data_IF_710353833923
#
_entry.id   IF_710353833923
#
_cell.length_a   1.000
_cell.length_b   1.000
_cell.length_c   1.000
_cell.angle_alpha   90.00
_cell.angle_beta   90.00
_cell.angle_gamma   90.00
#
_symmetry.space_group_name_H-M   'P 1'
#
loop_
_entity.id
_entity.type
_entity.pdbx_description
1 polymer ?
#
# COMPACT_ATOMS: atom_id res chain seq x y z
N UNK A 1 -15.89 12.93 -51.57
CA UNK A 1 -17.43 13.84 -51.08
C UNK A 1 -18.47 13.32 -50.43
N UNK A 2 -18.04 14.46 -49.19
CA UNK A 2 -18.65 16.09 -49.03
C UNK A 2 -18.09 16.28 -47.53
N UNK A 3 -17.67 17.95 -47.66
CA UNK A 3 -17.64 18.49 -46.73
C UNK A 3 -17.63 18.36 -44.95
N UNK A 4 -16.82 18.86 -44.20
CA UNK A 4 -16.51 19.60 -44.09
C UNK A 4 -17.29 21.08 -42.79
N UNK A 5 -16.94 21.15 -41.71
CA UNK A 5 -17.65 22.06 -41.11
C UNK A 5 -16.43 22.45 -39.96
N UNK A 6 -15.83 22.74 -40.19
CA UNK A 6 -14.70 23.82 -39.32
C UNK A 6 -15.95 24.58 -38.34
N UNK A 7 -15.70 24.22 -37.21
CA UNK A 7 -15.67 25.14 -35.26
C UNK A 7 -15.15 26.23 -35.82
N UNK A 8 -15.61 27.70 -35.63
CA UNK A 8 -15.16 29.08 -35.27
C UNK A 8 -15.07 28.85 -33.67
N UNK A 9 -13.50 29.56 -33.33
CA UNK A 9 -13.73 29.61 -32.47
C UNK A 9 -13.79 30.79 -31.66
N UNK A 10 -14.57 31.54 -30.74
CA UNK A 10 -15.27 32.92 -30.45
C UNK A 10 -13.71 33.26 -30.06
N UNK A 11 -13.23 34.79 -30.71
CA UNK A 11 -12.44 35.22 -29.89
C UNK A 11 -12.83 36.50 -29.15
N UNK A 12 -13.37 36.17 -27.85
CA UNK A 12 -12.92 37.21 -26.85
C UNK A 12 -11.91 37.27 -26.14
N UNK A 13 -11.90 38.71 -26.85
CA UNK A 13 -10.64 39.91 -26.48
C UNK A 13 -11.02 40.12 -25.07
N UNK A 14 -9.98 39.66 -24.17
CA UNK A 14 -10.32 40.04 -22.76
C UNK A 14 -8.81 41.62 -22.42
N UNK A 15 -9.98 42.87 -22.91
CA UNK A 15 -9.26 43.63 -22.35
C UNK A 15 -8.43 43.84 -21.24
N UNK A 16 -7.24 43.67 -20.67
CA UNK A 16 -6.63 43.56 -19.53
C UNK A 16 -6.21 45.15 -19.61
N UNK A 17 -6.75 45.78 -18.92
CA UNK A 17 -6.43 46.81 -18.36
C UNK A 17 -5.67 47.81 -17.56
N UNK A 18 -4.09 46.41 -17.41
CA UNK A 18 -2.90 47.07 -16.34
C UNK A 18 -2.85 48.29 -16.48
N UNK A 19 -3.23 49.56 -15.34
CA UNK A 19 -2.94 50.73 -14.60
C UNK A 19 -1.30 50.22 -14.36
N UNK A 20 -0.14 50.78 -15.19
CA UNK A 20 1.38 50.54 -14.56
C UNK A 20 1.59 51.45 -13.46
N UNK A 21 1.52 50.63 -12.26
CA UNK A 21 1.86 51.33 -11.17
C UNK A 21 3.96 51.01 -11.55
N UNK A 22 4.03 51.98 -11.18
CA UNK A 22 5.71 52.08 -10.96
C UNK A 22 6.49 51.41 -9.93
N UNK A 23 6.69 50.26 -10.55
CA UNK A 23 6.74 49.10 -9.20
C UNK A 23 8.22 49.59 -8.85
N UNK A 24 9.17 49.49 -7.62
CA UNK A 24 10.14 49.99 -7.14
C UNK A 24 10.92 48.50 -7.64
N UNK A 25 12.19 48.81 -8.24
CA UNK A 25 13.26 48.10 -8.78
C UNK A 25 13.62 47.22 -7.94
N UNK A 26 13.40 47.28 -6.61
CA UNK A 26 13.87 46.25 -5.76
C UNK A 26 13.01 45.10 -5.74
N UNK A 27 11.29 45.06 -5.45
CA UNK A 27 10.06 44.35 -5.45
C UNK A 27 10.86 43.54 -6.65
N UNK A 28 10.97 43.99 -7.68
CA UNK A 28 10.75 43.02 -9.11
C UNK A 28 12.13 42.05 -9.29
N UNK A 29 13.41 42.37 -8.93
CA UNK A 29 14.28 41.40 -7.88
C UNK A 29 13.97 40.47 -7.20
N UNK A 30 13.38 40.72 -6.32
CA UNK A 30 12.38 39.88 -5.92
C UNK A 30 11.42 38.78 -5.98
N UNK A 31 10.78 39.50 -6.56
CA UNK A 31 10.14 38.34 -8.02
C UNK A 31 10.22 37.50 -8.74
N UNK A 32 11.40 38.09 -9.48
CA UNK A 32 12.63 37.30 -10.29
C UNK A 32 12.98 36.24 -9.73
N UNK A 33 13.76 36.38 -8.39
CA UNK A 33 14.30 35.20 -7.89
C UNK A 33 13.54 34.65 -6.89
N UNK A 34 12.46 34.53 -7.17
CA UNK A 34 10.88 33.57 -6.36
C UNK A 34 10.83 32.92 -7.79
N UNK A 35 10.50 33.62 -8.85
CA UNK A 35 10.48 32.96 -10.19
C UNK A 35 10.88 31.75 -10.72
N UNK A 36 12.72 32.26 -10.61
CA UNK A 36 13.66 31.40 -10.99
C UNK A 36 13.58 30.34 -10.13
N UNK A 37 13.61 30.13 -8.82
CA UNK A 37 13.68 29.41 -7.74
C UNK A 37 12.02 28.28 -8.05
N UNK A 38 11.20 29.01 -8.25
CA UNK A 38 9.81 28.07 -8.67
C UNK A 38 10.35 27.17 -9.85
N UNK A 39 10.76 27.51 -10.85
CA UNK A 39 11.10 27.44 -12.47
C UNK A 39 12.34 26.13 -11.87
N UNK A 40 13.12 26.12 -11.07
CA UNK A 40 14.80 25.37 -10.49
C UNK A 40 14.04 24.15 -9.98
N UNK A 41 12.72 24.50 -8.66
CA UNK A 41 12.35 23.53 -8.41
C UNK A 41 11.48 22.69 -8.96
N UNK A 42 10.53 23.24 -9.89
CA UNK A 42 9.59 22.29 -11.22
C UNK A 42 10.34 21.24 -12.04
N UNK A 43 11.56 22.15 -12.37
CA UNK A 43 12.53 21.36 -13.54
C UNK A 43 13.34 20.16 -12.78
N UNK A 44 13.50 19.82 -11.39
CA UNK A 44 14.13 19.20 -10.76
C UNK A 44 12.82 17.86 -10.31
N UNK A 45 11.72 18.50 -10.32
CA UNK A 45 10.91 17.48 -9.55
C UNK A 45 9.91 16.50 -11.52
N UNK A 46 10.33 16.92 -12.46
CA UNK A 46 10.02 16.30 -13.63
C UNK A 46 10.66 15.05 -14.53
N UNK A 47 12.23 14.80 -13.65
CA UNK A 47 12.44 13.62 -13.85
C UNK A 47 11.63 12.24 -13.78
N UNK A 48 10.63 12.09 -13.95
CA UNK A 48 9.82 10.51 -14.36
C UNK A 48 10.59 9.36 -14.95
N UNK A 49 11.91 8.85 -13.98
CA UNK A 49 12.52 7.50 -14.25
C UNK A 49 11.58 6.67 -15.27
N UNK A 50 11.71 6.09 -16.14
CA UNK A 50 11.00 5.17 -16.91
C UNK A 50 10.86 3.73 -16.21
N UNK A 51 9.97 3.45 -15.89
CA UNK A 51 9.34 2.51 -14.98
C UNK A 51 10.01 1.43 -15.55
N UNK A 52 11.29 0.55 -14.30
CA UNK A 52 11.66 -0.54 -14.93
C UNK A 52 11.04 -2.11 -14.97
N UNK A 53 10.24 -2.03 -16.18
CA UNK A 53 9.84 -3.35 -16.17
C UNK A 53 10.25 -4.57 -15.65
N UNK A 54 11.38 -4.92 -16.38
CA UNK A 54 12.26 -5.64 -16.50
C UNK A 54 12.86 -6.00 -15.15
N UNK A 55 12.59 -5.05 -14.24
CA UNK A 55 13.32 -5.51 -12.99
C UNK A 55 12.41 -6.31 -12.17
N UNK A 56 11.09 -5.48 -12.28
CA UNK A 56 9.99 -6.14 -11.49
C UNK A 56 9.59 -7.28 -11.93
N UNK A 57 9.39 -7.85 -13.24
CA UNK A 57 9.44 -8.83 -13.67
C UNK A 57 9.99 -10.13 -13.08
N UNK A 58 11.68 -9.56 -13.18
CA UNK A 58 12.61 -10.72 -12.68
C UNK A 58 12.45 -10.83 -11.11
N UNK A 59 11.83 -9.52 -10.34
CA UNK A 59 11.68 -9.99 -8.93
C UNK A 59 10.48 -10.96 -9.08
N UNK A 60 8.84 -10.71 -9.35
CA UNK A 60 7.80 -11.38 -9.61
C UNK A 60 8.47 -13.01 -9.99
N UNK A 61 9.53 -13.24 -10.79
CA UNK A 61 9.84 -14.98 -11.15
C UNK A 61 10.98 -14.95 -9.64
N UNK A 62 11.63 -14.29 -9.88
CA UNK A 62 12.49 -14.84 -8.18
C UNK A 62 11.19 -15.13 -6.86
N UNK A 63 10.31 -14.27 -6.33
CA UNK A 63 9.25 -14.02 -5.59
C UNK A 63 8.19 -16.06 -5.79
N UNK A 64 8.38 -16.44 -7.01
CA UNK A 64 7.22 -17.48 -7.14
C UNK A 64 7.94 -18.81 -7.02
N UNK A 65 9.43 -18.66 -7.67
CA UNK A 65 10.44 -19.75 -7.30
C UNK A 65 10.54 -19.80 -5.84
N UNK A 66 10.91 -18.70 -4.75
CA UNK A 66 11.31 -18.90 -3.51
C UNK A 66 9.98 -18.99 -3.10
N UNK A 67 8.56 -19.06 -3.42
CA UNK A 67 7.26 -19.44 -2.58
C UNK A 67 7.60 -20.62 -2.33
N UNK A 68 7.42 -21.57 -3.92
CA UNK A 68 7.74 -22.72 -4.16
C UNK A 68 8.82 -23.65 -3.00
N UNK A 69 9.68 -22.79 -3.18
CA UNK A 69 10.95 -23.14 -1.99
C UNK A 69 10.44 -23.24 -0.98
N UNK A 70 10.22 -22.11 -0.23
CA UNK A 70 9.37 -22.31 0.89
C UNK A 70 8.41 -23.00 1.42
N UNK A 71 7.54 -22.80 0.71
CA UNK A 71 6.10 -24.32 1.27
C UNK A 71 6.70 -25.52 1.29
N UNK A 72 7.79 -26.24 0.13
CA UNK A 72 8.44 -26.84 0.60
C UNK A 72 9.36 -27.29 1.91
N UNK A 73 9.60 -26.04 2.13
CA UNK A 73 10.19 -25.82 3.64
C UNK A 73 9.59 -25.87 4.70
N UNK A 74 8.08 -25.65 4.49
CA UNK A 74 6.78 -25.31 5.63
C UNK A 74 6.86 -24.11 5.62
N UNK A 75 7.48 -22.92 5.37
CA UNK A 75 7.57 -21.58 5.54
C UNK A 75 6.08 -21.12 5.22
N UNK A 76 4.89 -21.23 5.04
CA UNK A 76 4.11 -21.09 4.83
C UNK A 76 3.78 -19.58 4.89
N UNK A 77 4.02 -19.10 6.10
CA UNK A 77 4.22 -17.08 6.37
C UNK A 77 4.47 -16.34 5.13
N UNK A 78 5.94 -16.67 5.04
CA UNK A 78 7.24 -16.09 3.82
C UNK A 78 6.53 -16.72 2.85
N UNK A 79 6.44 -17.70 2.31
CA UNK A 79 5.65 -18.04 1.11
C UNK A 79 4.02 -17.30 0.45
N UNK A 80 3.35 -17.25 1.73
CA UNK A 80 2.31 -16.37 1.72
C UNK A 80 2.35 -14.52 1.53
N UNK A 81 3.45 -14.33 1.50
CA UNK A 81 3.79 -12.53 1.70
C UNK A 81 4.32 -12.50 0.42
N UNK A 82 5.17 -13.29 -0.18
CA UNK A 82 5.68 -13.62 -1.39
C UNK A 82 4.84 -13.87 -2.47
N UNK A 83 3.93 -14.68 -2.56
CA UNK A 83 2.83 -14.88 -3.41
C UNK A 83 1.58 -13.50 -3.24
N UNK A 84 1.59 -12.81 -1.88
CA UNK A 84 0.46 -11.77 -2.06
C UNK A 84 0.94 -10.31 -2.51
N UNK A 85 2.27 -9.90 -2.67
CA UNK A 85 2.85 -9.41 -3.80
C UNK A 85 2.71 -9.97 -5.38
N UNK A 86 2.99 -11.15 -5.51
CA UNK A 86 2.95 -11.20 -6.87
C UNK A 86 1.58 -11.40 -7.38
N UNK A 87 0.26 -11.51 -6.49
CA UNK A 87 -1.16 -11.38 -7.00
C UNK A 87 -1.72 -9.81 -6.89
N UNK A 88 -1.33 -9.39 -6.51
CA UNK A 88 -0.73 -7.53 -6.42
C UNK A 88 -0.11 -6.85 -7.80
N UNK A 89 0.35 -7.53 -8.93
CA UNK A 89 1.05 -7.29 -10.16
C UNK A 89 0.14 -8.41 -11.06
N UNK A 90 -0.34 -9.59 -10.75
CA UNK A 90 -0.73 -10.33 -11.72
C UNK A 90 -1.58 -11.17 -10.97
N UNK A 91 -2.86 -11.10 -10.65
CA UNK A 91 -4.19 -11.33 -9.78
C UNK A 91 -4.85 -12.68 -10.38
N UNK A 92 -4.04 -13.06 -12.13
CA UNK A 92 -4.58 -14.36 -12.46
C UNK A 92 -3.37 -15.38 -12.67
N UNK A 93 -2.20 -14.96 -12.31
CA UNK A 93 -1.02 -15.99 -12.76
C UNK A 93 -1.09 -17.38 -12.33
N UNK A 94 -1.34 -18.25 -13.34
CA UNK A 94 -1.68 -19.57 -12.61
C UNK A 94 -0.30 -20.56 -11.64
N UNK A 95 0.63 -20.00 -11.88
CA UNK A 95 1.57 -20.82 -11.06
C UNK A 95 1.74 -20.09 -9.47
N UNK A 96 1.26 -18.98 -9.76
CA UNK A 96 0.97 -18.59 -8.19
C UNK A 96 -0.79 -18.68 -7.60
N UNK A 97 -1.65 -19.32 -8.16
CA UNK A 97 -2.52 -20.10 -8.11
C UNK A 97 -2.55 -21.30 -7.61
N UNK A 98 -1.91 -22.35 -8.31
CA UNK A 98 -1.06 -23.40 -7.93
C UNK A 98 -0.45 -23.53 -6.47
N UNK A 99 0.74 -22.73 -6.20
CA UNK A 99 1.17 -22.43 -5.48
C UNK A 99 0.41 -21.74 -4.00
N UNK A 100 -0.19 -20.95 -4.34
CA UNK A 100 -1.59 -20.47 -3.31
C UNK A 100 -2.13 -21.92 -2.59
N UNK A 101 -3.00 -22.72 -3.40
CA UNK A 101 -3.66 -23.80 -3.36
C UNK A 101 -3.03 -24.80 -2.93
N UNK A 102 -1.43 -24.99 -2.29
CA UNK A 102 -0.73 -25.70 -1.43
C UNK A 102 -0.73 -25.18 0.18
N UNK A 103 -0.76 -23.60 0.18
CA UNK A 103 -1.16 -22.61 1.50
C UNK A 103 -2.26 -23.77 1.99
N UNK A 104 -1.77 -23.79 3.91
CA UNK A 104 -3.01 -24.69 4.36
C UNK A 104 -3.95 -22.73 4.19
N UNK A 105 -4.91 -23.18 4.81
CA UNK A 105 -6.52 -22.29 5.05
C UNK A 105 -6.06 -21.14 5.32
N UNK A 106 -5.20 -20.76 6.53
CA UNK A 106 -5.11 -20.08 7.43
C UNK A 106 -4.38 -18.91 6.59
N UNK A 107 -3.39 -19.75 5.93
CA UNK A 107 -2.52 -18.87 5.11
C UNK A 107 -3.17 -18.04 3.75
N UNK A 108 -3.63 -19.13 3.07
CA UNK A 108 -5.00 -18.65 1.85
C UNK A 108 -5.62 -17.72 1.60
N UNK A 109 -6.03 -17.45 3.26
CA UNK A 109 -6.92 -16.12 3.65
C UNK A 109 -6.25 -14.84 3.39
N UNK A 110 -5.11 -15.53 4.29
CA UNK A 110 -3.89 -13.85 4.56
C UNK A 110 -3.29 -13.54 3.34
N UNK A 111 -3.23 -14.49 2.25
CA UNK A 111 -2.23 -14.17 0.89
C UNK A 111 -3.21 -13.23 -0.37
N UNK A 112 -4.49 -13.48 -0.39
CA UNK A 112 -5.82 -12.48 -0.91
C UNK A 112 -6.40 -11.93 -0.56
N UNK A 113 -6.57 -11.48 0.75
CA UNK A 113 -7.80 -10.35 1.31
C UNK A 113 -6.81 -9.84 2.13
N UNK A 114 -6.96 -8.38 1.48
CA UNK A 114 -6.55 -7.41 2.74
C UNK A 114 -7.16 -6.77 3.83
N UNK A 115 -6.56 -7.41 4.57
CA UNK A 115 -7.61 -7.19 6.61
C UNK A 115 -7.79 -5.52 6.80
N UNK A 116 -9.08 -5.49 7.21
CA UNK A 116 -9.48 -4.41 7.20
C UNK A 116 -8.85 -4.02 8.76
N UNK A 117 -8.55 -4.94 9.48
CA UNK A 117 -8.62 -4.26 10.88
C UNK A 117 -6.84 -3.70 10.93
N UNK A 118 -6.48 -3.57 9.53
CA UNK A 118 -5.02 -2.63 9.88
C UNK A 118 -3.54 -3.56 9.94
N UNK A 119 -2.70 -3.16 10.18
CA UNK A 119 -1.42 -3.34 10.07
C UNK A 119 -1.11 -4.42 11.13
N UNK A 120 -0.95 -5.89 11.01
CA UNK A 120 -0.95 -6.80 12.03
C UNK A 120 -1.13 -7.84 11.30
N UNK A 121 -1.84 -8.85 10.81
CA UNK A 121 -2.34 -9.97 10.69
C UNK A 121 -1.80 -10.49 9.47
N UNK A 122 -0.92 -10.06 8.67
CA UNK A 122 -0.24 -10.45 7.72
C UNK A 122 0.98 -11.08 7.80
N UNK A 123 1.74 -10.31 8.96
CA UNK A 123 2.67 -10.33 8.79
C UNK A 123 3.76 -11.10 9.78
N UNK A 124 3.02 -11.87 10.44
CA UNK A 124 3.74 -13.39 11.68
C UNK A 124 3.28 -14.31 11.24
N UNK A 125 3.79 -15.58 11.55
CA UNK A 125 3.20 -17.02 11.30
C UNK A 125 3.01 -17.03 12.82
N UNK A 126 1.79 -18.22 12.51
CA UNK A 126 1.43 -19.10 13.75
C UNK A 126 2.75 -19.96 14.50
N UNK A 127 2.74 -19.85 15.41
CA UNK A 127 3.90 -20.60 15.89
C UNK A 127 2.90 -21.43 17.47
N UNK A 128 3.88 -23.09 17.54
CA UNK A 128 3.48 -23.69 18.09
C UNK A 128 4.04 -23.76 19.31
N UNK A 129 3.95 -22.67 20.70
CA UNK A 129 4.84 -22.55 21.69
C UNK A 129 4.08 -23.72 22.55
N UNK A 130 4.84 -23.92 23.57
CA UNK A 130 4.46 -24.77 24.66
C UNK A 130 3.69 -24.11 25.91
N UNK A 131 2.79 -24.90 26.54
CA UNK A 131 2.11 -24.13 27.25
C UNK A 131 2.72 -23.11 28.19
N UNK A 132 3.87 -23.06 28.91
CA UNK A 132 4.84 -22.86 30.09
C UNK A 132 5.33 -21.51 28.77
N UNK A 133 5.71 -21.61 28.17
CA UNK A 133 6.28 -20.36 27.20
C UNK A 133 4.92 -19.58 26.73
N UNK A 134 3.68 -19.80 26.56
CA UNK A 134 2.62 -18.99 26.47
C UNK A 134 2.28 -18.59 27.86
N UNK A 135 2.48 -19.09 28.87
CA UNK A 135 2.53 -18.53 30.36
C UNK A 135 2.89 -17.63 30.83
N UNK A 136 4.71 -18.05 30.17
CA UNK A 136 5.61 -16.88 30.11
C UNK A 136 5.84 -15.63 29.86
N UNK A 137 4.99 -15.36 28.36
CA UNK A 137 4.82 -14.16 27.40
C UNK A 137 3.21 -13.69 28.03
N UNK A 138 2.57 -14.27 28.53
CA UNK A 138 1.44 -13.85 29.18
C UNK A 138 1.58 -12.55 29.68
N UNK A 139 2.28 -12.05 31.02
CA UNK A 139 2.18 -10.86 31.07
C UNK A 139 2.84 -9.65 30.39
N UNK A 140 4.60 -9.88 29.74
CA UNK A 140 4.82 -9.25 28.39
C UNK A 140 4.09 -8.55 27.44
N UNK A 141 3.46 -9.74 27.02
CA UNK A 141 2.40 -9.56 25.54
C UNK A 141 1.29 -8.73 25.82
N UNK A 142 0.55 -8.81 27.25
CA UNK A 142 -0.35 -7.55 27.97
C UNK A 142 0.23 -6.07 28.00
N UNK A 143 1.30 -5.82 28.30
CA UNK A 143 2.06 -4.93 28.21
C UNK A 143 2.35 -4.20 27.06
N UNK A 144 2.95 -4.81 26.18
CA UNK A 144 3.39 -4.46 24.85
C UNK A 144 1.93 -4.01 24.31
N UNK A 145 0.71 -4.92 24.33
CA UNK A 145 -0.49 -4.71 24.01
C UNK A 145 -1.05 -3.08 24.40
N UNK A 146 -0.51 -3.07 25.76
CA UNK A 146 -0.96 -1.89 26.75
C UNK A 146 0.01 -0.63 25.77
N UNK A 147 0.86 -0.69 25.51
CA UNK A 147 1.83 -0.27 24.87
C UNK A 147 1.48 0.75 23.41
N UNK A 148 0.84 -0.66 22.36
CA UNK A 148 0.23 -0.38 21.39
C UNK A 148 -0.97 0.32 21.01
N UNK A 149 -1.90 1.11 22.17
CA UNK A 149 -3.13 1.98 21.97
C UNK A 149 -2.60 2.92 21.56
N UNK A 150 -1.51 3.95 21.88
CA UNK A 150 -1.70 5.03 21.11
C UNK A 150 -0.13 5.18 21.11
N UNK A 151 -0.19 6.51 19.77
CA UNK A 151 0.84 6.46 19.01
C UNK A 151 1.07 8.47 19.57
N UNK A 152 2.60 8.50 19.62
CA UNK A 152 2.68 10.12 20.11
C UNK A 152 4.03 10.20 19.25
N UNK A 153 4.64 11.23 18.22
CA UNK A 153 4.76 11.73 16.93
C UNK A 153 5.15 13.27 17.21
N UNK A 154 6.73 13.86 17.62
CA UNK A 154 7.24 14.71 17.52
C UNK A 154 7.48 15.03 15.97
N UNK A 155 6.67 16.14 15.39
CA UNK A 155 7.40 16.31 13.82
C UNK A 155 8.46 17.50 13.63
N UNK A 156 9.11 17.55 12.73
CA UNK A 156 10.27 18.64 12.65
C UNK A 156 9.89 18.77 10.79
N UNK A 157 10.05 20.14 10.36
CA UNK A 157 10.10 20.31 9.27
C UNK A 157 9.16 20.63 8.27
N UNK A 158 9.03 21.74 7.14
CA UNK A 158 8.02 22.56 6.75
C UNK A 158 6.88 21.94 6.94
N UNK A 159 5.51 22.70 7.74
CA UNK A 159 4.38 21.58 7.29
C UNK A 159 3.44 22.80 7.78
N UNK A 160 2.20 22.57 7.62
CA UNK A 160 0.91 23.78 7.88
C UNK A 160 -0.25 22.67 7.88
N UNK A 161 -1.39 22.99 8.93
CA UNK A 161 -2.32 22.51 8.97
C UNK A 161 -2.56 21.81 9.78
N UNK A 162 -4.21 21.37 10.45
CA UNK A 162 -4.78 20.13 11.10
C UNK A 162 -5.56 19.39 10.48
N UNK A 163 -5.50 18.48 11.36
CA UNK A 163 -6.26 16.97 11.35
C UNK A 163 -7.06 16.56 12.75
N UNK A 164 -7.89 16.21 12.53
CA UNK A 164 -8.53 15.57 13.36
C UNK A 164 -9.72 14.36 13.23
N UNK A 165 -9.53 13.18 13.78
CA UNK A 165 -10.20 12.19 13.48
C UNK A 165 -10.72 11.38 14.49
N UNK A 166 -12.14 11.12 14.72
CA UNK A 166 -12.74 10.20 15.82
C UNK A 166 -12.43 8.23 15.07
N UNK A 167 -12.50 8.19 14.01
CA UNK A 167 -12.17 7.26 12.81
C UNK A 167 -11.64 7.81 11.62
N UNK A 168 -11.14 7.01 10.54
CA UNK A 168 -10.69 7.98 9.13
C UNK A 168 -11.86 8.00 8.43
N UNK A 169 -13.04 7.00 8.62
CA UNK A 169 -14.61 7.69 8.18
C UNK A 169 -15.17 9.17 8.50
N UNK A 170 -14.44 9.69 10.35
CA UNK A 170 -15.11 10.89 10.73
C UNK A 170 -13.89 11.76 11.30
N UNK A 171 -13.75 12.38 9.53
CA UNK A 171 -12.66 13.01 10.04
C UNK A 171 -12.66 14.12 9.80
N UNK A 172 -11.87 15.75 9.76
CA UNK A 172 -11.49 17.05 9.55
C UNK A 172 -10.00 16.98 9.11
N UNK A 173 -9.59 17.31 8.05
CA UNK A 173 -8.08 17.02 7.93
C UNK A 173 -8.21 18.31 6.67
N UNK A 174 -7.28 19.14 7.18
CA UNK A 174 -6.46 20.38 5.95
C UNK A 174 -5.27 20.25 6.45
N UNK A 175 -4.16 19.46 5.82
CA UNK A 175 -3.06 19.26 6.09
C UNK A 175 -2.00 19.33 5.15
N UNK A 176 -0.52 20.01 4.73
CA UNK A 176 0.48 19.49 3.98
C UNK A 176 1.41 20.04 4.61
N UNK A 177 2.44 19.06 4.54
CA UNK A 177 3.88 19.13 4.75
C UNK A 177 4.56 18.33 4.29
N UNK A 178 6.39 18.44 4.59
CA UNK A 178 7.88 17.65 4.77
C UNK A 178 7.95 17.56 5.45
N UNK A 179 7.81 16.57 6.73
CA UNK A 179 8.47 16.43 7.76
C UNK A 179 9.19 14.94 8.15
N UNK A 180 9.94 14.70 8.49
CA UNK A 180 10.77 13.78 10.07
C UNK A 180 10.19 14.10 10.90
N UNK A 181 9.66 12.67 11.81
CA UNK A 181 9.15 13.04 12.86
C UNK A 181 9.76 11.62 14.16
N UNK A 182 10.01 11.77 15.05
CA UNK A 182 10.52 11.32 16.19
C UNK A 182 9.24 10.63 17.07
N UNK A 183 9.34 9.46 17.39
CA UNK A 183 8.28 9.06 18.48
C UNK A 183 8.22 7.62 18.86
N UNK A 184 6.93 7.16 19.48
CA UNK A 184 6.50 5.82 19.57
C UNK A 184 5.39 5.89 18.66
N UNK A 185 5.31 5.16 17.75
CA UNK A 185 4.00 4.55 16.82
C UNK A 185 3.97 3.37 16.78
N UNK A 186 2.81 3.06 16.19
CA UNK A 186 1.58 1.71 15.95
C UNK A 186 2.48 0.78 15.90
N UNK A 187 2.64 -0.18 16.57
CA UNK A 187 3.53 -1.92 16.45
C UNK A 187 4.54 -1.88 16.67
N UNK A 188 4.58 -1.10 17.89
CA UNK A 188 6.00 -0.84 19.06
C UNK A 188 7.38 -0.47 18.40
N UNK A 189 7.16 0.54 17.27
CA UNK A 189 7.73 1.16 16.46
C UNK A 189 8.55 2.45 17.43
N UNK A 190 9.37 2.26 18.18
CA UNK A 190 10.14 3.64 18.37
C UNK A 190 11.07 3.85 17.56
N UNK A 191 11.02 5.11 16.68
CA UNK A 191 12.16 5.40 15.47
C UNK A 191 11.75 6.99 14.84
N UNK A 192 12.22 6.82 13.74
CA UNK A 192 11.95 8.14 12.84
C UNK A 192 11.23 7.73 11.81
N UNK A 193 10.54 8.59 11.28
CA UNK A 193 9.50 8.46 9.87
C UNK A 193 10.04 9.54 9.19
N UNK A 194 10.09 9.17 8.47
CA UNK A 194 9.74 10.68 7.70
C UNK A 194 8.55 10.51 6.59
N UNK A 195 7.75 11.43 6.17
CA UNK A 195 6.71 11.63 5.64
C UNK A 195 6.29 12.89 4.92
N UNK A 196 6.13 13.43 3.35
CA UNK A 196 5.85 14.13 2.75
C UNK A 196 4.37 14.05 2.21
N UNK A 197 3.53 14.72 2.73
CA UNK A 197 1.75 14.85 2.75
C UNK A 197 1.11 16.01 2.32
N UNK A 198 0.15 15.82 1.24
CA UNK A 198 -0.89 16.85 1.24
C UNK A 198 -2.30 16.00 1.29
N UNK A 199 -3.46 16.68 2.59
CA UNK A 199 -4.61 15.78 2.86
C UNK A 199 -5.64 16.94 2.88
N UNK A 200 -6.65 16.39 2.67
CA UNK A 200 -7.43 17.19 2.70
C UNK A 200 -8.80 16.67 2.79
N UNK A 201 -9.99 16.27 4.07
CA UNK A 201 -11.14 15.48 4.15
C UNK A 201 -11.72 15.89 5.04
N UNK A 202 -12.98 15.41 4.76
CA UNK A 202 -14.31 16.10 5.56
C UNK A 202 -15.68 14.91 5.37
N UNK A 203 -15.46 14.31 6.95
CA UNK A 203 -15.72 12.71 7.13
C UNK A 203 -15.34 11.73 6.32
N UNK A 204 -15.79 10.78 5.49
CA UNK A 204 -15.42 9.82 4.63
C UNK A 204 -14.57 10.00 3.58
N UNK A 205 -14.70 11.42 2.97
CA UNK A 205 -14.52 12.23 1.80
C UNK A 205 -13.16 12.95 2.21
N UNK A 206 -12.41 12.25 1.00
CA UNK A 206 -11.35 13.58 0.91
C UNK A 206 -9.85 13.04 -0.32
N UNK A 207 -9.23 13.66 -0.28
CA UNK A 207 -7.91 13.50 -1.06
C UNK A 207 -6.76 13.32 0.07
N UNK A 208 -5.63 12.79 -0.47
CA UNK A 208 -4.57 12.26 0.18
C UNK A 208 -3.61 11.82 -0.88
N UNK A 209 -2.06 12.67 -0.53
CA UNK A 209 -1.27 12.30 -1.25
C UNK A 209 -0.29 12.15 -0.15
N UNK A 210 0.49 11.03 0.23
CA UNK A 210 1.40 10.70 1.29
C UNK A 210 2.12 10.04 0.91
N UNK A 211 3.39 10.15 1.31
CA UNK A 211 4.69 9.83 0.83
C UNK A 211 5.15 9.17 2.67
N UNK A 212 5.73 8.01 2.49
CA UNK A 212 6.18 8.03 4.29
C UNK A 212 6.98 6.84 4.22
N UNK A 213 7.80 6.71 5.13
CA UNK A 213 9.07 5.73 5.57
C UNK A 213 9.07 5.65 6.73
N UNK A 214 9.38 4.45 7.56
CA UNK A 214 9.46 4.32 8.93
C UNK A 214 10.51 3.61 9.07
N UNK A 215 11.59 3.94 10.09
CA UNK A 215 12.32 3.24 10.31
C UNK A 215 12.81 3.34 12.31
N UNK A 216 13.08 1.99 12.50
CA UNK A 216 12.75 2.10 14.32
C UNK A 216 13.04 0.55 14.54
N UNK A 217 12.23 0.49 16.08
CA UNK A 217 12.47 -0.81 16.86
C UNK A 217 11.40 -1.90 15.83
N UNK A 218 10.23 -1.66 15.56
CA UNK A 218 9.47 -2.35 14.43
C UNK A 218 10.31 -2.36 13.40
N UNK A 219 9.12 -3.13 12.62
CA UNK A 219 9.49 -3.49 11.40
C UNK A 219 9.33 -2.14 10.39
N UNK A 220 9.84 -1.76 9.04
CA UNK A 220 9.80 -0.66 8.15
C UNK A 220 8.58 -0.66 7.65
N UNK A 221 7.93 0.50 7.73
CA UNK A 221 6.54 0.52 6.86
C UNK A 221 6.88 1.80 5.91
N UNK A 222 6.30 1.54 4.84
CA UNK A 222 6.41 2.37 3.35
C UNK A 222 4.88 2.75 3.13
N UNK A 223 5.01 3.76 3.25
CA UNK A 223 3.21 4.86 2.49
C UNK A 223 4.05 5.09 0.70
N UNK A 224 3.21 4.87 -0.21
CA UNK A 224 3.27 5.68 -1.26
C UNK A 224 1.91 5.66 -1.52
N UNK A 225 0.79 6.79 -1.84
CA UNK A 225 -0.30 6.85 -2.34
C UNK A 225 -0.15 8.28 -2.83
N UNK A 226 -1.31 8.13 -4.18
CA UNK A 226 -1.19 9.27 -4.73
C UNK A 226 -2.78 9.85 -5.37
N UNK A 227 -3.59 9.80 -4.37
CA UNK A 227 -5.16 9.58 -4.11
C UNK A 227 -5.72 10.69 -4.53
N UNK A 228 -5.99 11.40 -5.63
CA UNK A 228 -6.61 12.65 -5.39
C UNK A 228 -7.86 13.44 -5.12
N UNK A 229 -8.73 12.02 -4.71
CA UNK A 229 -9.91 12.11 -4.12
C UNK A 229 -10.96 10.82 -4.26
N UNK A 230 -11.19 10.21 -2.93
CA UNK A 230 -11.47 9.33 -2.66
C UNK A 230 -12.07 8.82 -1.30
N UNK A 231 -13.14 7.48 -1.19
CA UNK A 231 -13.81 7.36 0.33
C UNK A 231 -12.40 6.88 0.85
N UNK A 232 -12.52 7.31 2.06
CA UNK A 232 -11.57 6.62 2.91
C UNK A 232 -12.60 5.54 3.68
N UNK A 233 -11.83 4.32 3.05
CA UNK A 233 -12.35 2.51 3.50
C UNK A 233 -11.49 1.90 4.31
N UNK A 234 -11.12 0.89 5.22
CA UNK A 234 -10.58 0.43 6.13
C UNK A 234 -9.80 -1.12 4.78
N UNK A 235 -9.72 -0.62 3.23
CA UNK A 235 -9.39 -1.98 3.06
C UNK A 235 -8.51 -0.87 1.71
N UNK A 236 -8.55 0.35 1.93
CA UNK A 236 -7.66 1.39 1.46
C UNK A 236 -6.03 0.68 1.56
N UNK A 237 -5.23 0.26 1.12
CA UNK A 237 -3.54 0.40 0.95
C UNK A 237 -2.86 1.07 2.24
N UNK A 238 -3.60 2.23 2.02
CA UNK A 238 -3.22 3.20 3.02
C UNK A 238 -2.87 3.11 4.54
N UNK A 239 -4.55 2.37 5.07
CA UNK A 239 -4.71 2.36 6.06
C UNK A 239 -4.54 0.65 6.35
N UNK A 240 -4.53 -0.19 5.05
CA UNK A 240 -3.93 -1.88 5.48
C UNK A 240 -2.34 -1.19 6.11
N UNK A 241 -1.72 -0.51 5.81
CA UNK A 241 0.13 -0.91 5.51
C UNK A 241 0.62 0.37 6.23
N UNK A 242 0.13 1.55 6.32
CA UNK A 242 0.59 2.97 7.01
C UNK A 242 -0.02 3.58 8.20
N UNK A 243 -1.13 3.84 8.34
CA UNK A 243 -1.98 4.32 9.03
C UNK A 243 -2.80 3.38 9.76
N UNK A 244 -3.39 3.76 10.76
CA UNK A 244 -4.89 3.15 11.03
C UNK A 244 -6.17 3.49 10.59
N UNK A 245 -6.82 2.93 10.24
CA UNK A 245 -8.25 3.22 9.94
C UNK A 245 -8.93 3.21 11.31
N UNK A 246 -8.79 2.75 12.03
CA UNK A 246 -9.76 2.44 13.64
C UNK A 246 -9.42 3.52 14.33
N UNK A 247 -8.49 4.21 14.48
CA UNK A 247 -7.98 5.28 15.05
C UNK A 247 -8.44 6.65 15.11
N UNK A 248 -8.29 7.15 17.11
CA UNK A 248 -8.75 8.41 16.84
C UNK A 248 -7.43 9.16 16.95
N UNK A 249 -7.54 9.98 16.74
CA UNK A 249 -6.04 11.29 17.03
C UNK A 249 -6.50 12.37 16.00
N UNK A 250 -4.77 13.04 16.59
CA UNK A 250 -5.39 14.74 16.20
C UNK A 250 -3.68 14.89 15.38
N UNK A 251 -3.51 15.54 14.36
CA UNK A 251 -2.44 15.89 13.71
C UNK A 251 -2.11 17.58 13.24
N UNK A 252 -1.20 18.16 14.44
CA UNK A 252 -1.00 19.83 14.08
C UNK A 252 0.40 19.88 13.85
N UNK A 253 0.26 20.72 12.70
CA UNK A 253 1.63 21.43 12.05
C UNK A 253 2.08 22.42 12.09
N UNK A 254 2.82 23.52 12.59
CA UNK A 254 2.65 24.88 12.68
C UNK A 254 4.27 25.35 12.11
N UNK A 255 4.49 25.52 10.64
CA UNK A 255 5.37 26.09 9.73
C UNK A 255 6.36 25.19 10.01
N UNK A 256 6.89 24.68 10.95
CA UNK A 256 8.54 24.01 11.48
C UNK A 256 8.37 22.69 12.31
N UNK A 257 7.34 23.07 13.24
CA UNK A 257 7.24 22.39 14.52
C UNK A 257 5.71 21.49 14.17
N UNK A 258 5.62 20.70 14.76
CA UNK A 258 4.33 19.57 15.04
C UNK A 258 3.94 18.11 15.85
N UNK A 259 2.96 17.87 16.08
CA UNK A 259 3.01 16.64 16.59
C UNK A 259 1.68 16.01 15.93
N UNK A 260 1.78 14.76 16.94
CA UNK A 260 0.04 13.84 16.20
C UNK A 260 0.41 12.80 17.16
N UNK A 261 -0.83 12.55 17.78
CA UNK A 261 -1.45 11.66 19.06
C UNK A 261 -2.54 10.73 18.25
N UNK A 262 -2.29 9.25 18.56
CA UNK A 262 -3.37 8.57 17.86
C UNK A 262 -3.59 7.66 19.52
N UNK A 263 -4.93 7.10 19.15
CA UNK A 263 -5.51 6.17 20.09
C UNK A 263 -6.10 4.88 18.83
N UNK A 264 -5.61 3.91 19.20
CA UNK A 264 -5.73 2.85 17.98
C UNK A 264 -6.65 1.64 18.64
N UNK A 265 -8.09 1.78 18.32
CA UNK A 265 -9.15 1.06 19.15
C UNK A 265 -8.91 -0.20 19.02
N UNK A 266 -8.42 -0.74 17.64
CA UNK A 266 -8.54 -1.77 17.33
C UNK A 266 -7.36 -2.40 18.46
N UNK A 267 -6.31 -2.01 18.29
CA UNK A 267 -5.56 -2.28 19.56
C UNK A 267 -6.09 -2.54 21.23
N UNK A 268 -7.11 -1.54 21.79
CA UNK A 268 -7.84 -1.53 22.63
C UNK A 268 -8.64 -2.83 22.66
N UNK A 269 -8.99 -3.34 21.90
CA UNK A 269 -10.03 -4.46 21.73
C UNK A 269 -8.82 -5.31 21.84
N UNK A 270 -7.91 -5.91 21.49
CA UNK A 270 -7.03 -6.93 21.20
C UNK A 270 -6.13 -7.03 23.22
N UNK A 271 -5.80 -6.02 23.26
CA UNK A 271 -5.57 -6.02 24.47
C UNK A 271 -6.51 -6.48 25.50
N UNK A 272 -7.69 -6.21 25.90
CA UNK A 272 -8.68 -6.43 26.32
C UNK A 272 -9.25 -8.05 26.17
N UNK A 273 -9.49 -8.42 24.66
CA UNK A 273 -9.28 -9.68 24.06
C UNK A 273 -8.12 -10.82 24.98
N UNK A 274 -6.87 -10.51 24.59
CA UNK A 274 -6.26 -11.52 25.41
C UNK A 274 -6.24 -11.33 26.91
N UNK A 275 -6.74 -11.08 27.86
CA UNK A 275 -6.84 -11.18 29.27
C UNK A 275 -8.00 -12.64 29.18
N UNK A 276 -8.23 -13.46 28.25
CA UNK A 276 -9.37 -14.61 27.61
C UNK A 276 -8.62 -14.91 26.70
N UNK A 277 -6.84 -14.97 26.55
CA UNK A 277 -6.53 -15.48 25.52
C UNK A 277 -6.30 -15.40 24.06
N UNK A 278 -7.43 -14.86 24.07
CA UNK A 278 -7.88 -14.32 22.18
C UNK A 278 -7.48 -13.01 21.54
N UNK A 279 -6.03 -13.56 21.01
CA UNK A 279 -5.52 -12.65 20.03
C UNK A 279 -5.76 -12.42 18.53
N UNK A 280 -6.18 -11.53 18.36
CA UNK A 280 -6.85 -11.11 16.92
C UNK A 280 -6.02 -10.42 16.16
N UNK A 281 -5.33 -9.92 16.76
CA UNK A 281 -4.27 -8.82 15.82
C UNK A 281 -3.08 -9.60 15.50
N UNK A 282 -2.84 -11.05 15.79
CA UNK A 282 -2.38 -12.14 15.69
C UNK A 282 -0.38 -11.07 15.73
N UNK A 283 0.03 -10.85 16.83
CA UNK A 283 0.97 -10.50 17.30
C UNK A 283 1.77 -10.72 19.06
N UNK A 284 0.91 -11.44 19.64
CA UNK A 284 1.73 -11.67 20.63
C UNK A 284 2.76 -12.63 20.45
N UNK A 285 3.78 -12.90 21.02
CA UNK A 285 4.66 -14.06 20.84
C UNK A 285 4.51 -15.26 21.58
N UNK A 286 3.55 -14.89 22.44
CA UNK A 286 3.24 -17.02 23.14
C UNK A 286 2.32 -17.33 21.55
N UNK A 287 2.06 -17.02 20.77
CA UNK A 287 1.32 -17.27 19.56
C UNK A 287 1.85 -17.62 18.08
N UNK A 288 2.60 -16.08 18.12
CA UNK A 288 3.16 -15.95 16.82
C UNK A 288 4.72 -15.55 16.55
N UNK A 289 5.17 -15.99 15.43
CA UNK A 289 6.71 -15.78 14.62
C UNK A 289 6.68 -14.68 14.34
N UNK A 290 8.19 -14.00 14.19
CA UNK A 290 8.20 -12.83 13.21
C UNK A 290 8.62 -13.72 11.90
N UNK A 291 8.00 -13.60 10.56
CA UNK A 291 7.93 -13.97 9.21
C UNK A 291 9.88 -13.56 8.34
N UNK A 292 10.72 -14.47 8.54
CA UNK A 292 12.17 -14.03 8.25
C UNK A 292 12.37 -14.19 6.57
N UNK A 293 12.75 -12.57 6.16
CA UNK A 293 12.94 -12.69 5.08
C UNK A 293 14.80 -12.06 5.03
N UNK A 294 15.68 -13.08 4.30
CA UNK A 294 16.82 -12.12 3.94
C UNK A 294 16.94 -11.22 2.83
N UNK A 295 18.10 -10.38 2.71
CA UNK A 295 18.00 -9.28 2.24
C UNK A 295 17.60 -8.95 1.06
N UNK A 296 18.07 -10.03 -0.30
CA UNK A 296 17.15 -10.36 -1.21
C UNK A 296 16.10 -10.31 -1.57
N UNK A 297 15.57 -10.96 -0.95
CA UNK A 297 13.95 -11.61 -0.82
C UNK A 297 13.09 -10.28 -0.22
N UNK A 298 13.87 -9.49 0.45
CA UNK A 298 13.29 -7.91 0.82
C UNK A 298 13.20 -6.87 -0.21
N UNK A 299 14.56 -7.22 -0.99
CA UNK A 299 14.47 -6.37 -1.71
C UNK A 299 13.66 -6.57 -3.59
N UNK A 300 13.54 -7.73 -3.59
CA UNK A 300 12.58 -8.17 -4.54
C UNK A 300 11.08 -7.78 -4.02
N UNK A 301 10.82 -8.35 -2.82
CA UNK A 301 9.44 -7.85 -1.98
C UNK A 301 8.98 -6.61 -2.27
N UNK A 302 10.23 -5.90 -1.93
CA UNK A 302 10.19 -3.88 -2.03
C UNK A 302 9.82 -3.74 -3.95
N UNK A 303 10.74 -4.30 -4.50
CA UNK A 303 10.27 -4.03 -6.14
C UNK A 303 8.83 -4.56 -6.87
N UNK A 304 8.65 -5.55 -6.43
CA UNK A 304 7.69 -6.12 -6.74
C UNK A 304 6.02 -5.19 -6.03
N UNK A 305 6.07 -4.84 -4.87
CA UNK A 305 4.70 -3.97 -3.85
C UNK A 305 5.43 -2.47 -4.10
N UNK A 306 6.16 -2.02 -4.26
CA UNK A 306 6.35 -0.69 -4.82
C UNK A 306 5.57 0.01 -6.61
N UNK A 307 6.55 -1.22 -6.93
CA UNK A 307 5.51 -0.95 -8.31
C UNK A 307 3.69 -1.08 -8.80
N UNK A 308 3.53 -2.18 -7.64
CA UNK A 308 2.48 -2.21 -7.65
C UNK A 308 1.18 -0.99 -6.91
N UNK A 309 2.15 -0.61 -6.49
CA UNK A 309 1.86 0.74 -5.43
C UNK A 309 1.56 1.91 -6.62
N UNK A 310 2.67 1.89 -7.07
CA UNK A 310 3.20 3.20 -8.39
C UNK A 310 2.66 2.95 -9.58
N UNK A 311 2.64 2.08 -10.45
CA UNK A 311 2.31 1.95 -11.56
C UNK A 311 0.79 1.94 -11.80
N UNK A 312 0.26 3.17 -12.63
CA UNK A 312 -0.90 3.40 -12.99
C UNK A 312 -1.77 2.45 -14.28
N UNK A 313 -2.53 2.68 -14.24
CA UNK A 313 -3.43 1.49 -14.94
C UNK A 313 -2.75 1.43 -16.36
N UNK A 314 -2.43 2.58 -16.98
CA UNK A 314 -1.58 2.24 -18.52
C UNK A 314 0.02 1.73 -18.32
N UNK A 315 0.57 2.14 -17.10
CA UNK A 315 1.69 1.26 -16.89
C UNK A 315 1.47 -0.11 -16.59
N UNK A 316 0.39 0.02 -15.94
CA UNK A 316 0.26 -2.00 -15.46
C UNK A 316 -0.20 -2.72 -16.66
N UNK A 317 -0.68 -2.17 -17.83
CA UNK A 317 -1.17 -2.39 -18.98
C UNK A 317 -0.28 -2.78 -19.77
N UNK A 318 1.04 -1.69 -20.15
CA UNK A 318 2.17 -2.24 -20.92
C UNK A 318 2.88 -3.07 -19.92
N UNK A 319 3.32 -2.88 -19.01
CA UNK A 319 3.77 -4.13 -18.21
C UNK A 319 3.09 -5.79 -18.39
N UNK A 320 1.85 -5.84 -18.18
CA UNK A 320 1.64 -6.89 -19.22
C UNK A 320 1.17 -7.18 -20.23
N UNK A 321 1.49 -6.41 -20.98
CA UNK A 321 1.63 -6.46 -22.62
C UNK A 321 3.04 -7.57 -22.92
N UNK A 322 3.86 -6.50 -22.04
CA UNK A 322 5.49 -6.55 -22.26
C UNK A 322 5.82 -7.66 -21.90
N UNK A 323 5.37 -8.16 -20.56
CA UNK A 323 5.66 -9.24 -20.01
C UNK A 323 4.11 -10.38 -19.53
N UNK A 324 3.54 -10.74 -20.30
CA UNK A 324 2.52 -11.81 -20.10
C UNK A 324 2.37 -12.85 -19.16
N UNK A 325 1.31 -12.69 -18.52
CA UNK A 325 1.45 -13.89 -17.58
C UNK A 325 1.27 -15.21 -18.15
N UNK A 326 1.69 -16.28 -17.95
CA UNK A 326 1.53 -17.63 -18.17
C UNK A 326 -0.33 -17.72 -18.17
N UNK A 327 -0.79 -17.95 -19.21
CA UNK A 327 -2.68 -18.13 -18.93
C UNK A 327 -2.63 -18.92 -18.19
N UNK A 328 -3.97 -18.96 -17.92
CA UNK A 328 -4.19 -20.88 -17.69
C UNK A 328 -5.13 -20.98 -18.77
N UNK A 329 -4.65 -21.87 -19.66
CA UNK A 329 -5.34 -22.49 -20.72
C UNK A 329 -6.43 -22.94 -19.67
N UNK A 330 -7.16 -22.29 -20.17
CA UNK A 330 -9.00 -22.75 -19.70
C UNK A 330 -9.19 -24.47 -20.45
N UNK A 331 -9.15 -25.82 -19.56
CA UNK A 331 -9.51 -27.04 -20.10
C UNK A 331 -10.56 -27.14 -20.85
N UNK A 332 -11.25 -25.66 -20.70
CA UNK A 332 -12.76 -25.63 -21.67
C UNK A 332 -12.54 -25.52 -23.23
N UNK A 333 -11.75 -25.10 -23.69
CA UNK A 333 -10.96 -24.87 -24.89
C UNK A 333 -10.72 -26.31 -25.77
N UNK A 334 -10.82 -27.24 -25.03
CA UNK A 334 -11.01 -28.53 -25.75
C UNK A 334 -12.22 -28.50 -26.78
N UNK A 335 -12.11 -28.18 -27.84
CA UNK A 335 -13.21 -28.62 -29.32
C UNK A 335 -13.70 -30.00 -28.63
N UNK A 336 -15.01 -30.61 -27.83
CA UNK A 336 -15.60 -32.47 -28.24
C UNK A 336 -14.62 -32.75 -28.92
N UNK A 337 -14.30 -33.98 -28.40
CA UNK A 337 -13.80 -34.74 -29.84
C UNK A 337 -15.14 -35.44 -30.36
N UNK A 338 -14.90 -35.00 -31.76
CA UNK A 338 -15.97 -34.85 -32.55
C UNK A 338 -16.47 -36.55 -32.91
N UNK A 339 -17.88 -36.76 -32.53
CA UNK A 339 -17.90 -38.05 -32.44
C UNK A 339 -17.59 -38.89 -33.41
N UNK A 340 -16.26 -39.72 -33.19
CA UNK A 340 -16.06 -40.56 -35.07
C UNK A 340 -17.18 -41.53 -35.34
N UNK A 341 -18.12 -41.29 -35.74
CA UNK A 341 -19.45 -41.64 -36.50
C UNK A 341 -19.09 -43.05 -37.15
N UNK A 342 -19.27 -44.47 -36.73
CA UNK A 342 -18.11 -45.39 -37.68
C UNK A 342 -19.58 -45.36 -38.94
N UNK A 343 -18.79 -45.45 -39.98
CA UNK A 343 -19.15 -45.77 -41.47
C UNK A 343 -20.14 -47.22 -41.84
N UNK A 344 -21.25 -47.23 -41.25
CA UNK A 344 -21.93 -48.45 -41.32
C UNK A 344 -21.83 -48.65 -42.78
N UNK A 345 -21.44 -50.19 -42.79
CA UNK A 345 -21.80 -50.80 -44.47
C UNK A 345 -22.96 -50.78 -44.34
N UNK A 346 -23.32 -50.46 -45.52
CA UNK A 346 -24.79 -50.86 -46.51
C UNK A 346 -24.59 -52.38 -46.81
N UNK A 347 -25.42 -52.95 -46.20
CA UNK A 347 -26.16 -54.51 -46.34
C UNK A 347 -26.98 -54.15 -47.74
N UNK A 348 -26.76 -54.23 -49.03
CA UNK A 348 -28.03 -54.48 -49.71
C UNK A 348 -29.26 -55.50 -49.01
N UNK A 349 -30.37 -55.65 -49.58
CA UNK A 349 -32.03 -56.62 -49.31
C UNK A 349 -31.13 -57.31 -50.78
N UNK A 350 -31.02 -58.76 -50.53
CA UNK A 350 -31.86 -59.91 -51.27
C UNK A 350 -30.84 -60.99 -50.97
#
# INVERSE_FOLDING_TARGET
MESGKFYKSPKSCFKFNMKANKMNPKKIQAYFIIIIFFYLTTSILNCASVPAYKDVNTSVKYLLNDAERLIEGKKYGEASESLRAVFRIYPENEKAELLWEQLPDIWQKRTKYDNALGQGFSKRSPEENSFWEKLAWYIPDRILDLLDIYSINVMIGPQIGASAWYTRAVQVTLYAGKTVSAGWSQKRNLGITEESSAEYAFLGFGGSAIHGRRIGTGRRAYAGIWDGFFVHMPSNPLYVNYRDYWSTGAKLGVVLIGAELECHYAEVADFLAGFFLVDFMGDDFATTGSIYFNREQEDHLYRVINAADRYNEKQMDEFHTTFPAPFRMNETDNPDPQPITPKGKNRKPN
#
